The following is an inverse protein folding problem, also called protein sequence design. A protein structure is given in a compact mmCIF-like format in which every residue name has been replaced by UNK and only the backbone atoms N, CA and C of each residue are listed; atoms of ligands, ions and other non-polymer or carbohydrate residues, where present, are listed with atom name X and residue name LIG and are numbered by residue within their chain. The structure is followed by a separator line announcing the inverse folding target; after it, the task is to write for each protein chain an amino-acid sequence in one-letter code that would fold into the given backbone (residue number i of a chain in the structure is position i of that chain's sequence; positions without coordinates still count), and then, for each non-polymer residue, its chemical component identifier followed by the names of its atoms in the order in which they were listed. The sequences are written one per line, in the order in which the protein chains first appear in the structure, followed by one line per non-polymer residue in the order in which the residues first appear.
data_IF_100105183274
#
_entry.id   IF_100105183274
#
_cell.length_a   1.000
_cell.length_b   1.000
_cell.length_c   1.000
_cell.angle_alpha   90.00
_cell.angle_beta   90.00
_cell.angle_gamma   90.00
#
_symmetry.space_group_name_H-M   'P 1'
#
loop_
_entity.id
_entity.type
_entity.pdbx_description
1 polymer ?
#
# COMPACT_ATOMS: atom_id res chain seq x y z
N UNK A 1 -9.34 9.29 -26.44
CA UNK A 1 -9.99 9.59 -25.32
C UNK A 1 -9.02 9.31 -23.93
N UNK A 2 -8.64 10.34 -23.20
CA UNK A 2 -8.27 10.00 -21.76
C UNK A 2 -8.86 10.47 -20.74
N UNK A 3 -8.74 9.81 -19.49
CA UNK A 3 -9.72 9.96 -18.28
C UNK A 3 -9.38 11.29 -18.12
N UNK A 4 -9.86 12.16 -17.23
CA UNK A 4 -9.99 13.15 -16.24
C UNK A 4 -9.80 12.50 -14.55
N UNK A 5 -8.67 12.40 -14.22
CA UNK A 5 -7.92 12.02 -12.84
C UNK A 5 -7.55 13.22 -11.81
N UNK A 6 -8.20 13.08 -10.96
CA UNK A 6 -7.96 14.08 -9.76
C UNK A 6 -7.31 13.13 -8.32
N UNK A 7 -6.61 13.94 -8.14
CA UNK A 7 -5.35 13.30 -6.97
C UNK A 7 -5.50 14.48 -5.94
N UNK A 8 -6.08 13.82 -4.79
CA UNK A 8 -6.64 14.49 -3.54
C UNK A 8 -5.28 14.20 -2.35
N UNK A 9 -5.47 14.47 -1.78
CA UNK A 9 -4.22 14.80 -1.03
C UNK A 9 -2.33 14.86 -1.66
N UNK A 10 -2.63 15.52 -2.52
CA UNK A 10 -1.37 15.55 -3.99
C UNK A 10 -0.04 16.44 -3.16
N UNK A 11 -0.19 16.67 -2.03
CA UNK A 11 0.71 17.36 -1.15
C UNK A 11 1.50 16.75 -0.26
N UNK A 12 1.06 15.32 -0.08
CA UNK A 12 1.34 14.49 1.35
C UNK A 12 2.43 13.41 0.00
N UNK A 13 3.16 12.96 0.77
CA UNK A 13 4.19 11.41 0.05
C UNK A 13 3.38 11.08 -0.91
N UNK A 14 2.24 10.19 -0.40
CA UNK A 14 1.68 9.09 -1.74
C UNK A 14 1.04 10.18 -2.57
N UNK A 15 0.59 11.29 -2.09
CA UNK A 15 -0.07 11.84 -3.50
C UNK A 15 0.88 12.49 -4.38
N UNK A 16 2.14 12.79 -3.89
CA UNK A 16 2.75 13.19 -4.42
C UNK A 16 3.61 12.09 -5.61
N UNK A 17 3.90 10.81 -4.67
CA UNK A 17 4.29 9.60 -5.38
C UNK A 17 2.91 9.16 -6.92
N UNK A 18 1.83 8.92 -6.31
CA UNK A 18 0.55 8.99 -7.55
C UNK A 18 0.64 9.42 -8.33
N UNK A 19 1.05 10.98 -8.64
CA UNK A 19 1.52 11.48 -9.33
C UNK A 19 2.72 12.04 -10.25
N UNK A 20 3.75 10.91 -10.00
CA UNK A 20 4.92 10.41 -10.55
C UNK A 20 5.29 9.35 -11.00
N UNK A 21 3.87 8.45 -10.38
CA UNK A 21 3.50 6.80 -10.97
C UNK A 21 2.64 7.07 -12.24
N UNK A 22 2.00 7.78 -12.23
CA UNK A 22 0.64 8.41 -13.26
C UNK A 22 2.05 8.55 -14.42
N UNK A 23 2.69 9.29 -14.29
CA UNK A 23 3.56 10.12 -15.59
C UNK A 23 4.50 8.88 -15.74
N UNK A 24 5.00 8.21 -15.23
CA UNK A 24 5.97 7.17 -15.26
C UNK A 24 5.66 5.87 -16.14
N UNK A 25 4.45 5.78 -15.62
CA UNK A 25 3.02 4.36 -16.74
C UNK A 25 2.71 4.79 -17.39
N UNK A 26 2.59 5.96 -18.34
CA UNK A 26 2.19 7.30 -19.11
C UNK A 26 0.52 6.77 -18.99
N UNK A 27 0.14 6.52 -17.92
CA UNK A 27 -1.42 6.64 -17.73
C UNK A 27 -2.44 7.77 -18.56
N UNK A 28 -3.32 6.78 -19.40
CA UNK A 28 -3.97 7.69 -20.67
C UNK A 28 -4.93 8.35 -20.00
N UNK A 29 -4.64 9.90 -19.67
CA UNK A 29 -5.41 10.66 -18.80
C UNK A 29 -5.52 12.12 -20.13
N UNK A 30 -6.10 12.64 -20.10
CA UNK A 30 -6.35 13.87 -21.02
C UNK A 30 -6.38 14.92 -19.84
N UNK A 31 -6.59 14.90 -18.51
CA UNK A 31 -6.41 16.23 -18.02
C UNK A 31 -6.15 15.37 -16.23
N UNK A 32 -5.01 15.79 -15.76
CA UNK A 32 -4.81 15.23 -13.88
C UNK A 32 -4.55 16.49 -13.30
N UNK A 33 -5.52 16.97 -12.01
CA UNK A 33 -5.73 18.20 -11.18
C UNK A 33 -5.41 17.44 -9.75
N UNK A 34 -4.13 18.18 -9.21
CA UNK A 34 -3.60 18.17 -8.12
C UNK A 34 -4.99 19.10 -6.97
N UNK A 35 -5.48 18.59 -6.12
CA UNK A 35 -6.35 18.51 -4.80
C UNK A 35 -5.56 18.49 -3.64
N UNK A 36 -5.88 19.31 -2.67
CA UNK A 36 -5.16 19.18 -1.49
C UNK A 36 -6.13 20.61 -0.46
N UNK A 37 -5.74 20.74 0.63
CA UNK A 37 -6.60 21.52 1.69
C UNK A 37 -5.65 23.38 1.14
N UNK A 38 -7.19 23.60 2.16
CA UNK A 38 -6.84 25.61 1.91
C UNK A 38 -5.43 26.09 1.92
N UNK A 39 -4.61 25.25 2.82
CA UNK A 39 -3.46 25.46 3.34
C UNK A 39 -2.35 25.69 2.46
N UNK A 40 -2.27 24.02 1.60
CA UNK A 40 -1.48 23.66 0.47
C UNK A 40 -2.20 24.36 -1.36
N UNK A 41 -3.08 25.02 -0.54
CA UNK A 41 -3.39 25.62 -2.25
C UNK A 41 -2.40 26.57 -2.90
N UNK A 42 -1.68 26.36 -4.36
CA UNK A 42 -1.30 27.45 -4.75
C UNK A 42 0.46 26.72 -4.99
N UNK A 43 0.91 25.44 -3.88
CA UNK A 43 1.74 24.91 -4.17
C UNK A 43 1.64 24.24 -5.05
N UNK A 44 3.22 24.13 -5.93
CA UNK A 44 3.82 23.07 -7.18
C UNK A 44 3.98 22.02 -6.56
N UNK A 45 3.60 20.95 -7.45
CA UNK A 45 3.72 19.28 -7.21
C UNK A 45 4.52 18.93 -8.93
N UNK A 46 5.34 17.94 -8.82
CA UNK A 46 5.74 17.35 -10.26
C UNK A 46 4.36 16.47 -10.65
N UNK A 47 4.31 16.53 -11.73
CA UNK A 47 3.83 15.59 -12.66
C UNK A 47 4.58 15.07 -13.76
N UNK A 48 5.48 14.51 -13.96
CA UNK A 48 6.79 14.04 -14.59
C UNK A 48 7.60 15.01 -15.08
N UNK A 49 8.18 15.44 -16.58
CA UNK A 49 8.63 17.03 -16.29
C UNK A 49 7.34 18.49 -16.29
N UNK A 50 6.41 17.99 -15.88
CA UNK A 50 5.14 19.43 -16.05
C UNK A 50 5.16 19.32 -14.16
N UNK A 51 5.14 21.00 -14.17
CA UNK A 51 4.53 21.05 -12.50
C UNK A 51 2.98 21.64 -12.98
N UNK A 52 1.78 21.26 -11.86
CA UNK A 52 0.94 21.27 -11.53
C UNK A 52 0.58 21.98 -10.57
N UNK A 53 -0.39 23.03 -10.04
CA UNK A 53 -0.50 24.09 -9.22
C UNK A 53 -1.42 23.19 -8.34
N UNK A 54 -1.19 23.20 -7.27
CA UNK A 54 -2.26 22.85 -6.38
C UNK A 54 -3.85 23.15 -6.17
N UNK A 55 -4.97 23.00 -6.26
CA UNK A 55 -6.14 23.71 -6.47
C UNK A 55 -6.52 23.27 -4.83
N UNK A 56 -7.61 24.12 -4.23
CA UNK A 56 -8.39 23.54 -2.85
C UNK A 56 -9.50 22.77 -2.80
N UNK A 57 -8.98 21.43 -2.49
CA UNK A 57 -10.48 20.34 -2.83
C UNK A 57 -11.77 20.97 -2.42
N UNK A 58 -12.20 21.86 -1.13
CA UNK A 58 -13.35 22.48 -1.22
C UNK A 58 -13.65 23.10 -1.91
N UNK A 59 -13.63 23.78 -3.00
CA UNK A 59 -14.24 24.20 -4.30
C UNK A 59 -14.00 23.46 -5.82
N UNK A 60 -13.25 22.30 -5.49
CA UNK A 60 -13.43 21.47 -7.00
C UNK A 60 -14.59 20.98 -7.42
N UNK A 61 -15.34 20.90 -8.57
CA UNK A 61 -16.48 20.80 -9.39
C UNK A 61 -15.66 18.91 -10.00
N UNK A 62 -16.50 17.89 -9.42
CA UNK A 62 -15.87 16.64 -9.76
C UNK A 62 -17.28 16.13 -10.61
N UNK A 63 -17.62 16.88 -11.22
CA UNK A 63 -18.78 16.92 -12.62
C UNK A 63 -18.37 15.94 -13.45
N UNK A 64 -16.67 16.17 -14.20
CA UNK A 64 -16.25 16.17 -14.88
C UNK A 64 -15.18 15.33 -14.86
N UNK A 65 -14.57 14.70 -13.53
CA UNK A 65 -13.75 13.88 -13.19
C UNK A 65 -14.53 12.13 -13.69
N UNK A 66 -13.42 11.58 -13.72
CA UNK A 66 -13.66 10.30 -14.36
C UNK A 66 -13.13 9.23 -12.79
N UNK A 67 -11.85 9.73 -12.57
CA UNK A 67 -10.85 8.87 -11.40
C UNK A 67 -10.56 9.72 -10.58
N UNK A 68 -10.87 9.31 -9.13
CA UNK A 68 -10.66 10.17 -7.80
C UNK A 68 -9.93 9.14 -7.24
N UNK A 69 -8.21 9.65 -7.35
CA UNK A 69 -7.12 8.99 -6.44
C UNK A 69 -6.93 9.60 -5.06
N UNK A 70 -7.48 9.30 -3.93
CA UNK A 70 -7.50 9.71 -2.34
C UNK A 70 -6.97 9.43 -1.18
N UNK A 71 -6.22 10.39 -1.13
CA UNK A 71 -5.02 10.11 -0.11
C UNK A 71 -5.07 11.51 0.75
N UNK A 72 -6.27 11.49 1.39
CA UNK A 72 -5.81 12.71 2.30
C UNK A 72 -6.34 12.26 3.74
N UNK A 73 -6.12 11.10 3.58
CA UNK A 73 -6.47 10.65 5.60
C UNK A 73 -8.28 10.03 5.95
N UNK A 74 -8.69 9.42 6.71
CA UNK A 74 -10.24 8.91 6.76
C UNK A 74 -10.93 9.70 6.69
N UNK A 75 -10.66 10.76 7.43
CA UNK A 75 -11.76 12.17 7.94
C UNK A 75 -12.27 12.70 6.57
N UNK A 76 -10.86 12.82 5.83
CA UNK A 76 -11.57 13.49 4.31
C UNK A 76 -12.10 12.26 3.59
N UNK A 77 -11.52 11.62 3.57
CA UNK A 77 -12.13 10.36 2.21
C UNK A 77 -13.67 9.84 3.29
N UNK A 78 -14.21 10.02 4.33
CA UNK A 78 -15.33 9.79 4.98
C UNK A 78 -16.11 10.94 4.13
N UNK A 79 -15.87 11.94 3.83
CA UNK A 79 -16.60 13.41 4.07
C UNK A 79 -16.67 13.83 2.23
N UNK A 80 -15.74 13.74 1.50
CA UNK A 80 -15.92 13.32 0.14
C UNK A 80 -15.70 12.80 -0.31
N UNK A 81 -15.40 11.10 -0.27
CA UNK A 81 -15.67 10.18 -1.31
C UNK A 81 -17.39 10.07 -1.77
N UNK A 82 -18.22 9.68 -1.04
CA UNK A 82 -19.51 9.35 -1.59
C UNK A 82 -20.06 10.63 -2.15
N UNK A 83 -19.47 12.29 -2.14
CA UNK A 83 -19.90 13.17 -2.98
C UNK A 83 -19.57 13.27 -4.34
N UNK A 84 -17.86 13.14 -4.02
CA UNK A 84 -16.90 12.68 -5.63
C UNK A 84 -17.49 11.53 -6.26
N UNK A 85 -18.04 10.39 -5.87
CA UNK A 85 -19.00 9.36 -5.97
C UNK A 85 -20.39 9.74 -6.83
N UNK A 86 -21.01 10.00 -6.44
CA UNK A 86 -22.35 10.65 -6.61
C UNK A 86 -22.52 11.79 -7.69
N UNK A 87 -21.08 12.49 -7.88
CA UNK A 87 -20.67 13.15 -9.27
C UNK A 87 -20.27 12.25 -10.57
N UNK A 88 -20.68 10.90 -10.36
CA UNK A 88 -20.20 10.22 -10.80
C UNK A 88 -18.73 9.85 -11.38
N UNK A 89 -17.87 10.23 -10.63
CA UNK A 89 -16.14 9.45 -10.84
C UNK A 89 -16.29 8.25 -9.86
N UNK A 90 -15.21 7.60 -10.14
CA UNK A 90 -14.54 6.27 -9.23
C UNK A 90 -13.64 6.91 -8.35
N UNK A 91 -14.11 6.48 -7.20
CA UNK A 91 -12.30 7.13 -5.98
C UNK A 91 -12.07 5.59 -5.52
N UNK A 92 -10.74 5.61 -5.85
CA UNK A 92 -9.88 4.58 -4.91
C UNK A 92 -9.38 5.00 -3.94
N UNK A 93 -9.84 4.84 -2.87
CA UNK A 93 -8.86 5.44 -1.50
C UNK A 93 -8.03 4.75 -0.89
N UNK A 94 -7.29 5.23 -0.44
CA UNK A 94 -6.29 4.88 0.26
C UNK A 94 -5.72 4.84 1.73
N UNK A 95 -6.85 5.88 2.32
CA UNK A 95 -7.19 5.66 3.88
C UNK A 95 -7.79 4.40 4.13
N UNK A 96 -8.33 4.36 5.37
CA UNK A 96 -8.63 2.98 6.25
C UNK A 96 -9.91 3.26 5.73
N UNK A 97 -10.77 4.28 5.38
CA UNK A 97 -12.37 4.67 5.79
C UNK A 97 -13.08 3.50 5.03
N UNK A 98 -12.88 2.89 4.09
CA UNK A 98 -13.67 2.38 3.53
C UNK A 98 -13.51 0.68 3.31
N UNK A 99 -12.10 0.30 3.99
CA UNK A 99 -11.82 -1.12 3.88
C UNK A 99 -12.58 -1.98 4.80
N UNK A 100 -13.03 -1.73 5.27
CA UNK A 100 -14.19 -2.73 6.04
C UNK A 100 -15.56 -2.94 5.98
N UNK A 101 -15.88 -2.12 4.95
CA UNK A 101 -17.48 -1.72 4.62
C UNK A 101 -17.81 -3.17 3.46
N UNK A 102 -18.78 -3.59 3.68
CA UNK A 102 -18.98 -4.99 2.84
C UNK A 102 -19.64 -4.33 1.41
N UNK A 103 -19.81 -3.42 1.10
CA UNK A 103 -20.26 -2.94 -0.14
C UNK A 103 -18.86 -2.34 -0.86
N UNK A 104 -18.03 -2.08 -0.01
CA UNK A 104 -16.86 -1.10 -0.87
C UNK A 104 -15.55 -2.36 -1.15
N UNK A 105 -15.11 -3.18 -2.35
CA UNK A 105 -14.33 -3.65 -2.91
C UNK A 105 -12.67 -3.31 -2.41
N UNK A 106 -12.02 -4.17 -1.44
CA UNK A 106 -10.82 -3.96 -1.45
C UNK A 106 -9.79 -4.75 -1.96
N UNK A 107 -8.65 -4.08 -3.16
CA UNK A 107 -8.47 -4.53 -3.78
C UNK A 107 -6.80 -4.63 -3.94
N UNK A 108 -6.35 -5.83 -4.15
CA UNK A 108 -4.77 -5.85 -4.87
C UNK A 108 -4.95 -6.33 -6.14
N UNK A 109 -4.65 -5.80 -7.35
CA UNK A 109 -5.06 -6.01 -8.88
C UNK A 109 -4.55 -7.50 -9.16
N UNK A 110 -2.96 -7.95 -8.32
CA UNK A 110 -2.23 -8.99 -9.06
C UNK A 110 -3.09 -10.32 -8.11
N UNK A 111 -4.02 -10.04 -7.15
CA UNK A 111 -4.45 -11.19 -6.41
C UNK A 111 -6.40 -11.34 -6.87
N UNK A 112 -7.31 -9.81 -6.75
CA UNK A 112 -8.48 -10.53 -6.83
C UNK A 112 -9.09 -8.84 -7.83
N UNK A 113 -8.43 -8.79 -8.81
CA UNK A 113 -9.00 -7.91 -10.11
C UNK A 113 -10.20 -8.43 -10.19
N UNK A 114 -11.02 -9.39 -10.39
CA UNK A 114 -12.13 -9.71 -10.50
C UNK A 114 -12.81 -8.88 -9.83
N UNK A 115 -12.64 -8.75 -8.20
CA UNK A 115 -13.59 -7.98 -7.11
C UNK A 115 -13.92 -5.87 -7.34
N UNK A 116 -13.18 -5.62 -8.50
CA UNK A 116 -13.26 -4.36 -8.70
C UNK A 116 -14.35 -4.26 -9.12
N UNK A 117 -15.12 -4.82 -9.86
CA UNK A 117 -16.18 -4.58 -10.64
C UNK A 117 -17.38 -4.14 -9.07
N UNK A 118 -17.38 -4.70 -7.99
CA UNK A 118 -18.41 -4.53 -7.00
C UNK A 118 -18.25 -2.88 -6.68
N UNK A 119 -17.11 -2.22 -7.13
CA UNK A 119 -17.06 -0.51 -6.70
C UNK A 119 -18.48 0.34 -7.45
N UNK A 120 -19.37 -0.32 -8.36
CA UNK A 120 -20.71 0.17 -9.30
C UNK A 120 -21.67 0.53 -8.01
N UNK A 121 -21.67 -0.58 -6.53
CA UNK A 121 -22.29 -0.37 -5.21
C UNK A 121 -22.38 0.96 -4.43
N UNK A 122 -20.75 1.51 -4.19
CA UNK A 122 -20.58 3.08 -3.80
C UNK A 122 -19.65 3.84 -4.63
N UNK A 123 -19.08 3.21 -5.90
CA UNK A 123 -18.31 4.51 -6.97
C UNK A 123 -16.84 4.61 -6.24
N UNK A 124 -16.85 3.82 -4.87
CA UNK A 124 -15.63 3.50 -4.23
C UNK A 124 -14.76 2.25 -4.18
N UNK A 125 -13.60 2.15 -4.49
CA UNK A 125 -12.63 1.05 -4.63
C UNK A 125 -11.69 1.24 -2.83
N UNK A 126 -11.64 0.34 -2.22
CA UNK A 126 -10.80 0.59 -1.32
C UNK A 126 -9.22 -0.08 -1.45
N UNK A 127 -8.21 0.67 -1.10
CA UNK A 127 -7.02 0.68 -1.62
C UNK A 127 -6.35 -0.13 -0.14
N UNK A 128 -5.68 -1.42 -0.15
CA UNK A 128 -5.09 -1.99 1.85
C UNK A 128 -4.47 -1.22 2.46
N UNK A 129 -3.96 -1.81 3.57
CA UNK A 129 -2.65 -1.53 4.49
C UNK A 129 -1.60 -1.67 3.27
N UNK A 130 -0.63 -0.84 3.50
CA UNK A 130 0.46 -1.33 3.13
C UNK A 130 1.63 -2.58 3.31
N UNK A 131 1.30 -3.30 4.40
CA UNK A 131 2.17 -4.04 4.81
C UNK A 131 1.33 -5.64 4.43
N UNK A 132 -0.45 -5.29 4.16
CA UNK A 132 -1.00 -6.48 3.56
C UNK A 132 -1.33 -6.44 1.99
N UNK A 133 -0.86 -5.09 1.43
CA UNK A 133 -0.14 -5.52 0.21
C UNK A 133 0.40 -6.53 -0.41
N UNK A 134 1.53 -6.21 -0.01
CA UNK A 134 3.07 -6.87 -0.47
C UNK A 134 3.12 -8.43 0.54
N UNK A 135 2.30 -8.32 1.57
CA UNK A 135 2.06 -10.16 1.97
C UNK A 135 1.24 -10.75 0.96
N UNK A 136 -0.32 -10.38 0.47
CA UNK A 136 -1.07 -10.65 -0.34
C UNK A 136 -0.74 -10.89 -1.67
N UNK A 137 0.82 -10.58 -1.98
CA UNK A 137 1.13 -10.47 -3.89
C UNK A 137 1.94 -11.82 -3.36
N UNK A 138 2.75 -11.88 -2.13
CA UNK A 138 3.79 -13.29 -2.17
C UNK A 138 2.65 -14.15 -2.04
N UNK A 139 1.17 -14.31 -1.33
CA UNK A 139 0.66 -15.43 -0.53
C UNK A 139 -0.07 -16.15 -1.69
N UNK A 140 -1.16 -15.70 -2.95
CA UNK A 140 -1.85 -15.18 -3.50
C UNK A 140 -1.26 -16.87 -4.59
N UNK A 141 -0.17 -16.99 -5.36
CA UNK A 141 0.17 -18.12 -6.13
C UNK A 141 0.91 -19.17 -5.12
N UNK A 142 0.73 -19.20 -4.35
CA UNK A 142 1.26 -20.70 -2.75
C UNK A 142 0.20 -20.75 -2.64
N UNK A 143 -1.09 -19.71 -2.22
CA UNK A 143 -2.44 -20.12 -1.96
C UNK A 143 -3.15 -20.87 -2.82
N UNK A 144 -3.01 -20.72 -3.73
CA UNK A 144 -3.58 -21.31 -5.36
C UNK A 144 -3.06 -22.53 -5.24
N UNK A 145 -2.03 -22.90 -5.05
CA UNK A 145 -1.22 -23.86 -5.24
C UNK A 145 -1.59 -24.95 -4.26
N UNK A 146 -1.22 -24.50 -2.87
CA UNK A 146 -1.18 -25.28 -1.85
C UNK A 146 -2.14 -25.08 -0.82
N UNK A 147 -3.25 -23.92 -1.09
CA UNK A 147 -3.97 -23.93 0.14
C UNK A 147 -3.61 -22.95 1.28
N UNK A 148 -3.07 -22.16 1.79
CA UNK A 148 -2.96 -21.61 2.94
C UNK A 148 -3.71 -21.86 4.78
N UNK A 149 -3.20 -22.43 5.20
CA UNK A 149 -3.94 -22.81 6.27
C UNK A 149 -3.73 -21.59 7.78
N UNK A 150 -2.39 -21.35 7.69
CA UNK A 150 -2.05 -20.03 8.70
C UNK A 150 -0.55 -19.36 8.19
N UNK A 151 -0.42 -18.17 9.19
CA UNK A 151 0.30 -17.09 8.54
C UNK A 151 0.81 -17.02 9.83
N UNK A 152 1.81 -16.62 10.47
CA UNK A 152 2.91 -16.12 11.00
C UNK A 152 3.80 -15.00 10.50
N UNK A 153 3.11 -13.84 10.83
CA UNK A 153 4.19 -12.42 9.93
C UNK A 153 4.55 -11.80 11.29
N UNK A 154 5.94 -11.61 11.06
CA UNK A 154 6.62 -10.02 11.91
C UNK A 154 7.07 -9.44 10.81
N UNK A 155 6.58 -8.18 10.99
CA UNK A 155 7.09 -7.15 10.02
C UNK A 155 7.93 -5.97 10.57
N UNK A 156 8.92 -4.62 9.70
CA UNK A 156 9.59 -4.29 10.01
C UNK A 156 9.03 -3.10 9.01
N UNK A 157 8.51 -2.58 9.59
CA UNK A 157 8.29 -1.46 8.86
C UNK A 157 8.95 -0.06 9.21
N UNK A 158 8.79 1.10 7.91
CA UNK A 158 9.58 2.44 8.14
C UNK A 158 8.54 3.35 8.21
N UNK A 159 9.62 4.36 8.67
CA UNK A 159 8.85 5.80 8.88
C UNK A 159 8.07 6.69 8.18
N UNK A 160 8.15 5.98 6.44
CA UNK A 160 7.40 6.62 6.01
C UNK A 160 5.61 6.55 5.92
N UNK A 161 5.25 4.69 6.38
CA UNK A 161 3.95 4.97 6.75
C UNK A 161 2.87 5.71 7.50
N UNK A 162 4.21 6.44 8.57
CA UNK A 162 3.47 7.25 9.33
C UNK A 162 3.50 8.91 9.14
N UNK A 163 4.38 9.01 7.44
CA UNK A 163 4.19 10.15 7.31
C UNK A 163 5.31 11.01 7.01
N UNK A 164 5.49 11.98 6.53
CA UNK A 164 6.55 13.18 6.44
C UNK A 164 7.42 13.45 8.04
N UNK A 165 6.58 14.12 8.91
CA UNK A 165 6.76 14.55 10.08
C UNK A 165 7.05 13.11 10.93
N UNK A 166 7.13 11.66 10.40
CA UNK A 166 7.99 10.57 11.18
C UNK A 166 8.97 10.49 10.52
N UNK A 167 9.43 11.05 9.21
CA UNK A 167 10.44 10.87 8.24
C UNK A 167 11.59 11.80 9.23
N UNK A 168 11.04 13.00 9.21
CA UNK A 168 11.47 14.06 9.92
C UNK A 168 12.32 14.03 11.09
N UNK A 169 11.26 13.58 12.24
CA UNK A 169 11.38 13.11 13.22
C UNK A 169 13.01 12.20 13.45
N UNK A 170 13.12 11.09 12.82
CA UNK A 170 13.95 10.21 12.42
C UNK A 170 15.62 10.52 12.05
N UNK A 171 15.03 11.63 11.34
CA UNK A 171 16.59 12.14 10.77
C UNK A 171 16.73 13.25 11.99
N UNK A 172 16.18 13.98 12.15
CA UNK A 172 16.32 14.91 13.36
C UNK A 172 17.27 14.23 14.65
N UNK A 173 16.41 12.86 15.18
CA UNK A 173 16.66 12.44 16.21
C UNK A 173 18.10 11.85 15.69
N UNK A 174 18.31 11.17 14.64
CA UNK A 174 20.09 10.46 14.02
C UNK A 174 20.81 11.69 14.07
N UNK A 175 20.13 13.08 13.98
CA UNK A 175 21.69 13.98 14.21
C UNK A 175 21.52 14.64 15.25
N UNK A 176 20.84 14.81 16.33
CA UNK A 176 21.00 14.74 17.57
C UNK A 176 21.67 13.83 18.57
N UNK A 177 21.40 12.59 18.37
CA UNK A 177 22.92 11.50 18.75
C UNK A 177 24.35 11.71 18.44
N UNK A 178 24.41 12.34 16.99
CA UNK A 178 26.04 13.05 16.67
C UNK A 178 26.29 13.72 17.18
N UNK A 179 25.65 14.93 17.53
CA UNK A 179 25.35 15.59 18.08
C UNK A 179 25.72 16.19 19.13
N UNK A 180 25.20 14.90 20.18
CA UNK A 180 24.84 14.89 21.48
C UNK A 180 23.61 15.99 22.13
N UNK A 181 22.72 16.40 21.54
CA UNK A 181 21.44 17.21 21.62
C UNK A 181 20.61 16.31 22.52
N UNK A 182 19.76 16.78 23.31
CA UNK A 182 18.90 16.82 23.50
C UNK A 182 17.66 15.89 22.49
N UNK A 183 17.30 14.67 22.66
CA UNK A 183 16.27 13.62 21.78
C UNK A 183 15.25 13.46 22.35
N UNK A 184 13.93 14.70 21.15
CA UNK A 184 12.76 14.58 22.23
C UNK A 184 12.07 13.63 20.69
N UNK A 185 10.54 12.90 21.59
CA UNK A 185 10.05 11.87 20.59
C UNK A 185 8.27 12.69 20.76
N UNK A 186 8.12 12.93 19.01
CA UNK A 186 7.09 14.11 19.90
C UNK A 186 5.97 13.17 18.14
N UNK A 187 6.38 12.09 17.72
CA UNK A 187 4.92 11.60 16.45
C UNK A 187 5.36 9.83 16.68
N UNK A 188 6.77 9.55 17.57
CA UNK A 188 6.67 8.03 17.87
C UNK A 188 6.16 7.97 19.85
N UNK A 189 5.63 7.25 20.12
CA UNK A 189 5.86 6.99 22.30
C UNK A 189 7.23 6.90 22.31
N UNK A 190 8.11 6.50 21.41
CA UNK A 190 9.56 6.21 21.82
C UNK A 190 10.42 6.82 20.84
N UNK A 191 11.92 7.24 21.43
CA UNK A 191 12.78 7.48 20.52
C UNK A 191 13.22 6.16 19.60
N UNK A 192 12.65 6.99 17.97
CA UNK A 192 12.89 5.88 16.93
C UNK A 192 14.18 5.45 16.25
N UNK A 193 15.09 6.54 16.74
CA UNK A 193 16.84 6.76 16.12
C UNK A 193 17.24 5.66 16.41
N UNK A 194 17.89 4.72 16.08
CA UNK A 194 18.63 3.36 16.51
C UNK A 194 18.09 2.45 17.52
N UNK A 195 16.69 2.07 17.20
CA UNK A 195 15.73 1.60 18.05
C UNK A 195 14.74 0.72 17.52
N UNK A 196 14.13 -0.01 17.93
CA UNK A 196 12.72 -0.85 17.85
C UNK A 196 11.39 -0.66 18.46
N UNK A 197 10.08 -0.35 17.83
CA UNK A 197 9.28 0.43 18.97
C UNK A 197 8.25 -0.88 17.93
N UNK A 198 8.00 -1.91 18.70
CA UNK A 198 6.70 -3.02 18.61
C UNK A 198 5.36 -2.93 19.04
N UNK A 199 5.01 -1.23 18.37
CA UNK A 199 3.86 -0.96 18.75
C UNK A 199 3.81 0.03 17.15
N UNK A 200 2.76 -0.18 16.47
CA UNK A 200 2.38 0.83 15.23
C UNK A 200 0.63 0.85 15.07
N UNK A 201 0.12 2.04 15.57
CA UNK A 201 -1.68 2.40 15.68
C UNK A 201 -1.15 2.36 17.21
N UNK A 202 -2.64 2.49 17.76
CA UNK A 202 -3.15 1.63 18.41
C UNK A 202 -3.52 0.49 19.08
N UNK A 203 -3.14 0.06 20.62
CA UNK A 203 -3.57 -0.87 21.50
C UNK A 203 -5.09 -0.84 21.15
N UNK A 204 -5.38 -2.56 20.94
CA UNK A 204 -7.09 -3.29 21.36
C UNK A 204 -7.14 -3.60 22.16
N UNK A 205 -7.92 -3.88 23.02
CA UNK A 205 -8.57 -4.87 23.82
C UNK A 205 -7.70 -5.75 23.82
N UNK A 206 -7.86 -7.18 23.09
CA UNK A 206 -7.31 -8.20 22.70
C UNK A 206 -6.09 -8.33 23.09
N UNK A 207 -5.07 -7.36 23.17
CA UNK A 207 -3.51 -6.60 23.25
C UNK A 207 -2.70 -6.60 21.73
N UNK A 208 -3.81 -6.69 21.03
CA UNK A 208 -3.54 -6.36 19.32
C UNK A 208 -3.03 -4.60 19.43
N UNK A 209 -2.09 -4.46 18.19
CA UNK A 209 -2.52 -3.50 17.74
C UNK A 209 -3.32 -3.37 16.42
N UNK A 210 -4.08 -1.95 16.23
CA UNK A 210 -4.64 -1.56 14.91
C UNK A 210 -4.28 -2.52 13.58
N UNK A 211 -2.99 -1.81 13.71
CA UNK A 211 -2.24 -2.21 12.49
C UNK A 211 -1.99 -3.95 12.20
N UNK A 212 -2.18 -4.46 13.00
CA UNK A 212 -1.98 -5.89 13.22
C UNK A 212 -2.88 -6.69 12.65
N UNK A 213 -3.99 -6.39 13.49
CA UNK A 213 -5.78 -6.33 12.94
C UNK A 213 -5.70 -5.94 11.72
N UNK A 214 -5.55 -5.03 11.28
CA UNK A 214 -5.73 -4.46 9.50
C UNK A 214 -5.35 -6.08 8.88
N UNK A 215 -4.11 -6.18 9.18
CA UNK A 215 -3.69 -7.50 8.42
C UNK A 215 -4.27 -8.63 8.41
N UNK A 216 -4.79 -9.04 9.65
CA UNK A 216 -5.90 -10.72 9.52
C UNK A 216 -7.20 -10.08 9.01
N UNK A 217 -7.76 -8.76 9.01
CA UNK A 217 -9.14 -8.81 8.40
C UNK A 217 -8.94 -8.82 6.90
N UNK A 218 -8.09 -7.77 6.42
CA UNK A 218 -7.79 -7.38 5.10
C UNK A 218 -7.22 -8.53 4.56
N UNK A 219 -6.53 -9.54 4.57
CA UNK A 219 -6.06 -10.59 4.26
C UNK A 219 -7.12 -11.19 3.84
N UNK A 220 -7.94 -11.55 4.83
CA UNK A 220 -8.98 -12.59 4.77
C UNK A 220 -10.10 -12.01 3.44
N UNK A 221 -10.65 -10.84 3.98
CA UNK A 221 -11.63 -9.77 2.28
C UNK A 221 -10.70 -10.13 1.42
N UNK A 222 -9.21 -10.31 1.28
CA UNK A 222 -8.51 -9.93 -0.13
C UNK A 222 -8.42 -11.60 -0.83
N UNK A 223 -7.67 -12.31 0.17
CA UNK A 223 -7.49 -13.84 -0.29
C UNK A 223 -8.42 -14.82 -0.02
N UNK A 224 -8.70 -15.31 1.39
CA UNK A 224 -9.34 -16.30 1.63
C UNK A 224 -10.07 -16.32 3.11
N UNK A 225 -11.27 -16.12 3.73
CA UNK A 225 -11.82 -15.29 4.93
C UNK A 225 -11.13 -16.93 5.80
N UNK A 226 -10.83 -18.15 5.48
CA UNK A 226 -9.91 -19.56 5.98
C UNK A 226 -8.75 -19.15 6.61
N UNK A 227 -8.17 -18.14 6.19
CA UNK A 227 -6.65 -18.28 6.56
C UNK A 227 -6.46 -17.54 8.28
N UNK A 228 -5.90 -18.50 8.95
CA UNK A 228 -5.61 -18.08 10.47
C UNK A 228 -4.50 -17.37 10.30
N UNK A 229 -4.37 -16.10 10.82
CA UNK A 229 -2.91 -14.99 10.82
C UNK A 229 -3.10 -14.20 12.27
N UNK A 230 -1.75 -14.15 12.36
CA UNK A 230 -1.18 -13.30 13.32
C UNK A 230 -0.48 -12.41 12.86
N UNK A 231 -0.07 -11.25 13.62
CA UNK A 231 0.95 -10.31 13.25
C UNK A 231 1.34 -9.65 14.16
N UNK A 232 2.80 -9.64 14.20
CA UNK A 232 3.28 -8.81 15.34
C UNK A 232 4.06 -7.28 14.62
N UNK A 233 3.84 -6.26 14.56
CA UNK A 233 4.00 -4.78 13.47
C UNK A 233 4.99 -3.98 14.53
N UNK A 234 6.76 -4.01 13.75
CA UNK A 234 7.54 -3.05 14.47
C UNK A 234 7.99 -1.75 13.56
N UNK A 235 8.16 -1.17 14.02
CA UNK A 235 8.49 0.21 13.45
C UNK A 235 9.85 0.29 13.36
N UNK A 236 10.72 0.48 12.48
CA UNK A 236 12.07 0.50 12.45
C UNK A 236 12.90 1.62 12.07
N UNK A 237 13.98 1.79 12.14
CA UNK A 237 15.00 3.33 11.92
C UNK A 237 15.23 3.48 10.30
N UNK A 238 13.89 2.92 9.37
CA UNK A 238 14.29 2.96 8.01
C UNK A 238 13.38 4.05 7.52
N UNK A 239 13.85 4.97 6.56
CA UNK A 239 13.04 5.91 5.75
C UNK A 239 12.06 5.07 4.66
N UNK A 240 11.95 4.10 3.87
CA UNK A 240 11.09 3.63 3.19
C UNK A 240 11.50 2.35 2.91
N UNK A 241 10.31 1.58 2.51
CA UNK A 241 10.15 0.15 2.60
C UNK A 241 9.40 -0.51 3.39
N UNK A 242 8.88 -1.34 3.60
CA UNK A 242 8.39 -2.60 4.52
C UNK A 242 8.98 -4.01 4.29
N UNK A 243 9.54 -4.24 5.08
CA UNK A 243 10.05 -6.27 5.19
C UNK A 243 9.15 -6.74 6.44
N UNK A 244 8.98 -8.01 5.75
CA UNK A 244 7.98 -9.01 6.77
C UNK A 244 8.78 -10.18 6.64
N UNK A 245 9.10 -11.06 8.12
CA UNK A 245 9.50 -12.30 8.09
C UNK A 245 8.10 -13.06 7.86
N UNK A 246 8.11 -14.05 7.43
CA UNK A 246 6.54 -14.32 7.60
C UNK A 246 6.75 -15.94 7.02
N UNK A 247 6.28 -16.75 7.83
CA UNK A 247 6.32 -18.11 7.57
C UNK A 247 4.49 -18.53 7.72
N UNK A 248 4.66 -19.68 7.09
CA UNK A 248 2.98 -20.25 6.47
C UNK A 248 3.17 -21.76 6.24
N UNK A 249 1.86 -22.07 7.18
CA UNK A 249 2.00 -23.51 6.91
C UNK A 249 0.29 -23.82 6.44
N UNK A 250 0.32 -24.96 5.10
CA UNK A 250 -0.61 -24.93 3.78
C UNK A 250 -1.14 -26.68 4.30
N UNK A 251 -2.38 -26.54 3.75
CA UNK A 251 -3.04 -27.90 3.82
C UNK A 251 -2.41 -28.79 2.97
N UNK A 252 -1.96 -28.57 1.82
CA UNK A 252 -0.96 -29.58 0.90
C UNK A 252 0.38 -29.12 0.83
N UNK A 253 1.32 -30.32 0.64
CA UNK A 253 2.81 -30.68 0.30
C UNK A 253 3.31 -29.21 -0.55
N UNK A 254 4.15 -28.40 -0.26
CA UNK A 254 4.99 -27.68 -1.14
C UNK A 254 6.39 -27.36 -0.71
N UNK A 255 7.57 -27.36 -1.22
CA UNK A 255 8.30 -27.28 -1.38
C UNK A 255 8.82 -25.91 -1.45
N UNK A 256 10.13 -25.57 -0.88
CA UNK A 256 10.94 -24.29 -1.14
C UNK A 256 11.45 -24.09 -2.53
N UNK A 257 11.68 -24.83 -3.44
CA UNK A 257 12.09 -24.75 -4.80
C UNK A 257 10.72 -24.70 -5.31
N UNK A 258 9.69 -25.27 -5.49
CA UNK A 258 8.66 -25.43 -5.78
C UNK A 258 7.69 -23.88 -5.68
N UNK A 259 8.21 -23.54 -4.32
CA UNK A 259 7.20 -21.82 -4.16
C UNK A 259 7.98 -20.92 -4.90
N UNK A 260 9.37 -21.39 -5.28
CA UNK A 260 10.56 -19.99 -5.67
C UNK A 260 10.12 -20.04 -6.82
N UNK A 261 9.56 -20.74 -7.58
CA UNK A 261 9.97 -21.46 -9.07
C UNK A 261 8.19 -20.42 -9.50
N UNK A 262 6.86 -21.08 -8.79
CA UNK A 262 5.78 -19.96 -8.59
C UNK A 262 5.83 -18.88 -8.23
N UNK A 263 6.83 -17.71 -7.44
CA UNK A 263 6.73 -16.65 -6.85
C UNK A 263 7.99 -16.11 -8.77
N UNK A 264 8.67 -16.89 -9.18
CA UNK A 264 9.39 -16.27 -10.20
C UNK A 264 8.53 -15.21 -11.26
N UNK A 265 7.16 -16.82 -11.39
CA UNK A 265 6.40 -16.34 -12.43
C UNK A 265 5.15 -15.77 -12.44
N UNK A 266 4.91 -14.98 -10.99
CA UNK A 266 3.92 -14.53 -10.36
C UNK A 266 3.82 -12.85 -10.74
N UNK A 267 3.06 -12.67 -10.98
CA UNK A 267 2.56 -11.26 -11.55
C UNK A 267 3.13 -10.21 -10.10
N UNK A 268 3.48 -9.39 -10.11
CA UNK A 268 4.09 -8.03 -9.33
C UNK A 268 5.30 -8.64 -7.87
N UNK A 269 5.52 -10.23 -8.26
CA UNK A 269 6.86 -10.54 -7.48
C UNK A 269 8.01 -10.94 -8.58
N UNK A 270 9.12 -10.31 -7.61
CA UNK A 270 10.11 -10.47 -8.13
C UNK A 270 11.64 -11.14 -7.15
N UNK A 271 12.08 -12.18 -7.43
CA UNK A 271 12.82 -13.34 -6.53
C UNK A 271 14.18 -13.36 -6.61
N UNK A 272 14.37 -12.90 -5.72
CA UNK A 272 16.22 -12.43 -5.51
C UNK A 272 16.57 -13.49 -4.18
N UNK A 273 17.03 -14.87 -4.67
CA UNK A 273 17.31 -15.51 -3.50
C UNK A 273 18.45 -16.49 -3.88
N UNK A 274 19.46 -15.79 -3.30
CA UNK A 274 20.80 -16.71 -3.47
C UNK A 274 21.50 -16.39 -1.79
N UNK A 275 21.95 -18.07 -1.67
CA UNK A 275 22.43 -18.64 -0.29
C UNK A 275 23.92 -17.97 -0.16
N UNK A 276 24.22 -16.97 -1.23
CA UNK A 276 25.80 -16.19 -1.24
C UNK A 276 25.35 -15.14 -0.25
N UNK A 277 25.97 -14.71 0.40
CA UNK A 277 26.13 -13.53 1.78
C UNK A 277 25.66 -12.17 0.68
N UNK A 278 24.36 -11.52 1.18
CA UNK A 278 24.12 -10.52 0.22
C UNK A 278 23.31 -11.11 -0.36
N UNK A 279 22.75 -12.17 -0.92
CA UNK A 279 21.55 -12.73 -1.92
C UNK A 279 20.74 -12.52 -1.61
N UNK A 280 19.84 -11.35 -0.97
CA UNK A 280 18.28 -11.06 -0.56
C UNK A 280 18.29 -9.60 -0.49
N UNK A 281 17.04 -8.86 -1.01
CA UNK A 281 16.67 -7.48 -0.76
C UNK A 281 16.13 -7.05 0.27
N UNK A 282 17.00 -5.87 1.08
CA UNK A 282 16.48 -5.25 1.81
C UNK A 282 15.67 -3.85 1.63
N UNK A 283 15.75 -3.22 2.64
CA UNK A 283 14.84 -1.87 2.10
C UNK A 283 15.32 -0.79 1.51
N UNK A 284 16.74 -0.79 1.51
CA UNK A 284 17.32 0.06 1.10
C UNK A 284 17.16 0.01 -0.73
N UNK A 285 17.36 -1.72 -0.94
CA UNK A 285 17.14 -1.69 -2.60
C UNK A 285 15.60 -1.29 -3.41
N UNK A 286 15.36 -1.91 -2.18
CA UNK A 286 13.43 -1.68 -2.63
C UNK A 286 12.78 -0.92 -3.03
N UNK A 287 13.61 0.82 -2.38
CA UNK A 287 13.16 1.68 -2.25
C UNK A 287 12.95 2.34 -4.18
N UNK A 288 11.52 2.77 -3.97
CA UNK A 288 11.48 3.92 -5.55
C UNK A 288 11.11 2.70 -6.27
N UNK A 289 11.04 1.27 -6.32
CA UNK A 289 11.03 -0.37 -7.20
C UNK A 289 9.54 -0.98 -6.80
N UNK A 290 9.06 -0.95 -8.11
CA UNK A 290 7.62 -1.63 -8.07
C UNK A 290 7.58 -2.79 -8.03
N UNK A 291 8.43 -4.03 -7.40
CA UNK A 291 8.31 -5.06 -7.23
C UNK A 291 7.90 -5.30 -5.18
N UNK A 292 7.19 -6.44 -5.43
CA UNK A 292 7.56 -6.58 -4.20
C UNK A 292 8.53 -7.94 -4.20
N UNK A 293 9.59 -8.07 -3.53
CA UNK A 293 10.61 -8.90 -3.78
C UNK A 293 10.54 -9.82 -2.48
N UNK A 294 10.55 -11.11 -2.91
CA UNK A 294 10.73 -12.21 -2.13
C UNK A 294 11.86 -13.17 -1.76
N UNK A 295 13.16 -13.23 -1.02
CA UNK A 295 14.43 -14.03 -0.42
C UNK A 295 14.02 -14.76 0.64
N UNK A 296 14.82 -15.77 0.33
CA UNK A 296 14.94 -16.37 1.66
C UNK A 296 14.18 -17.15 2.24
N UNK A 297 13.64 -17.93 0.99
CA UNK A 297 12.08 -19.32 0.97
C UNK A 297 13.15 -20.04 1.10
N UNK A 298 12.22 -21.13 2.47
CA UNK A 298 13.08 -22.50 2.79
C UNK A 298 12.34 -23.18 3.58
N UNK A 299 11.90 -24.07 3.45
CA UNK A 299 11.25 -25.33 4.35
C UNK A 299 11.24 -25.21 5.92
N UNK A 300 10.00 -24.79 6.55
CA UNK A 300 9.97 -24.81 7.69
C UNK A 300 9.72 -26.02 8.36
N UNK A 301 10.59 -26.79 9.34
CA UNK A 301 10.48 -27.75 9.43
C UNK A 301 9.90 -28.01 10.84
N UNK A 302 9.63 -27.40 11.61
CA UNK A 302 8.45 -26.97 12.91
C UNK A 302 6.90 -26.99 12.51
N UNK A 303 6.70 -27.10 11.20
CA UNK A 303 5.49 -27.48 11.12
C UNK A 303 5.26 -28.43 9.99
N UNK A 304 4.02 -29.32 9.64
CA UNK A 304 4.01 -29.90 8.37
C UNK A 304 3.33 -28.71 7.51
N UNK A 305 3.99 -29.10 5.93
CA UNK A 305 3.83 -28.05 5.23
C UNK A 305 4.25 -26.93 5.22
N UNK A 306 5.08 -26.32 5.76
CA UNK A 306 5.71 -25.07 5.88
C UNK A 306 6.69 -24.82 5.47
N UNK A 307 6.65 -22.95 5.21
CA UNK A 307 7.73 -22.46 4.53
C UNK A 307 7.78 -21.77 5.14
N UNK A 308 9.01 -20.71 5.05
CA UNK A 308 9.59 -19.53 5.48
C UNK A 308 10.21 -18.35 4.42
N UNK A 309 9.67 -17.23 4.86
CA UNK A 309 10.36 -16.58 3.46
C UNK A 309 9.88 -15.04 4.44
N UNK A 310 11.16 -14.33 3.28
CA UNK A 310 11.64 -12.90 3.36
C UNK A 310 11.06 -12.05 2.39
N UNK A 311 10.07 -11.09 3.14
CA UNK A 311 9.58 -10.07 1.87
C UNK A 311 9.71 -8.85 1.60
N UNK A 312 9.86 -8.07 0.88
CA UNK A 312 10.52 -6.63 0.91
C UNK A 312 9.38 -5.98 -0.28
N UNK A 313 8.92 -4.70 0.57
CA UNK A 313 8.49 -3.19 -0.87
C UNK A 313 8.24 -2.41 -0.24
N UNK A 314 8.56 -1.35 -1.66
CA UNK A 314 7.89 -0.06 -1.09
C UNK A 314 6.60 0.32 -1.22
N UNK A 315 6.65 1.00 0.28
CA UNK A 315 5.58 1.03 1.18
C UNK A 315 4.70 1.98 0.63
N UNK A 316 5.21 3.20 0.14
CA UNK A 316 4.80 3.83 -0.66
C UNK A 316 4.16 4.06 -1.54
N UNK A 317 5.01 2.79 -2.98
CA UNK A 317 4.68 2.33 -4.14
C UNK A 317 3.77 1.24 -4.16
N UNK A 318 3.98 -0.19 -3.88
CA UNK A 318 2.98 -1.35 -4.08
C UNK A 318 1.99 -1.27 -2.87
N UNK A 319 2.70 -0.72 -1.73
CA UNK A 319 2.17 -0.26 -0.22
C UNK A 319 0.85 0.46 -0.54
N UNK A 320 0.91 1.77 -1.52
CA UNK A 320 -0.18 3.17 -1.85
C UNK A 320 -0.20 2.91 -3.05
N UNK A 321 0.70 4.05 -3.81
CA UNK A 321 0.31 4.70 -4.81
C UNK A 321 0.22 4.21 -6.33
N UNK A 322 1.36 2.76 -6.06
CA UNK A 322 1.65 2.11 -7.02
C UNK A 322 0.05 0.73 -7.24
N UNK A 323 -0.30 0.60 -5.99
CA UNK A 323 -1.31 -0.39 -6.30
C UNK A 323 -2.86 0.47 -6.17
N UNK A 324 -3.08 1.78 -6.12
CA UNK A 324 -4.21 2.79 -6.17
C UNK A 324 -3.82 3.12 -8.11
N UNK A 325 -3.00 3.10 -8.44
CA UNK A 325 -2.54 3.65 -10.28
C UNK A 325 -3.25 1.83 -10.67
N UNK A 326 -2.53 0.48 -10.32
CA UNK A 326 -2.84 -0.57 -11.03
C UNK A 326 -4.05 -1.01 -10.59
N UNK A 327 -5.43 0.09 -9.56
CA UNK A 327 -6.25 -0.22 -9.58
C UNK A 327 -6.83 0.49 -10.97
N UNK A 328 -6.73 1.86 -10.71
CA UNK A 328 -7.36 2.27 -11.75
C UNK A 328 -6.97 1.76 -13.28
N UNK A 329 -5.78 1.28 -13.67
CA UNK A 329 -5.67 0.56 -14.79
C UNK A 329 -6.52 -0.56 -14.99
N UNK A 330 -6.61 -1.37 -13.98
CA UNK A 330 -7.41 -2.43 -13.79
C UNK A 330 -8.84 -1.86 -14.36
N UNK A 331 -9.27 -0.80 -13.79
CA UNK A 331 -10.60 -0.47 -14.39
C UNK A 331 -10.90 0.01 -15.93
N UNK A 332 -10.15 0.72 -16.24
CA UNK A 332 -9.60 1.17 -17.96
C UNK A 332 -9.20 -0.35 -18.45
N UNK A 333 -8.36 -1.08 -18.51
CA UNK A 333 -8.02 -2.29 -19.41
C UNK A 333 -9.62 -2.96 -19.69
N UNK A 334 -10.15 -3.48 -18.28
CA UNK A 334 -11.45 -4.31 -18.25
C UNK A 334 -12.49 -3.45 -18.72
N UNK A 335 -12.44 -2.43 -19.62
CA UNK A 335 -13.56 -1.97 -19.63
C UNK A 335 -14.90 -1.29 -18.60
N UNK A 336 -14.52 -1.22 -17.09
CA UNK A 336 -15.19 -1.16 -16.14
C UNK A 336 -15.75 0.24 -16.01
N UNK A 337 -14.83 1.32 -16.68
CA UNK A 337 -15.68 2.54 -16.60
C UNK A 337 -15.02 3.11 -17.82
N UNK A 338 -16.13 4.12 -18.63
CA UNK A 338 -15.91 5.03 -19.37
C UNK A 338 -15.56 6.69 -19.11
N UNK A 339 -14.39 7.09 -20.12
CA UNK A 339 -14.65 8.40 -20.00
C UNK A 339 -15.40 9.16 -20.15
N UNK A 340 -15.60 10.10 -19.16
CA UNK A 340 -16.69 11.44 -19.62
C UNK A 340 -16.76 12.06 -21.26
N UNK A 341 -17.36 12.14 -21.90
CA UNK A 341 -17.04 13.20 -22.93
C UNK A 341 -17.22 14.78 -22.26
N UNK A 342 -16.11 15.94 -22.56
CA UNK A 342 -15.98 16.98 -22.36
C UNK A 342 -17.23 17.49 -22.98
N UNK A 343 -18.19 18.11 -22.20
CA UNK A 343 -19.61 19.19 -22.55
C UNK A 343 -18.72 19.66 -23.51
N UNK A 344 -19.13 19.90 -24.66
CA UNK A 344 -18.49 20.74 -26.03
C UNK A 344 -19.29 22.30 -25.43
#
# INVERSE_FOLDING_TARGET
MGYNVAVVGATGNVGREMLGILAERSFPADEIVALASRRSQGVDVSYGERTLRVKALEHHDFSGTDICLMSAGSAVSKEYSPRIAAAGAVVIDNSSAWRYDSDVPLIVPEVNADAAAGFRKRGIIANPNCSTAQLVVALKPLHDRARIKRVVVATYQSVSGAGKEAMDELFTQTKAVFQIDEITANKFPKRIAFNLIPQIDVFMEDGYTREEWKMVVETKKILDPKIKLTATCVRVPVFISHCEAVSIEFERPITADEARELLRNAPGCLVIDSREPGGYVTPYEAAGEDATYISRIRDDATVENGLSMWIVSDNLRKGAALNAIQIAECLVNRKLITAKRKAA
#
